data_IF_357539727760
#
_entry.id   IF_357539727760
#
_cell.length_a   1.000
_cell.length_b   1.000
_cell.length_c   1.000
_cell.angle_alpha   90.00
_cell.angle_beta   90.00
_cell.angle_gamma   90.00
#
_symmetry.space_group_name_H-M   'P 1'
#
loop_
_entity.id
_entity.type
_entity.pdbx_description
1 polymer ?
#
# COMPACT_ATOMS: atom_id res chain seq x y z
N UNK A 1 24.16 27.92 5.63
CA UNK A 1 24.35 27.00 3.85
C UNK A 1 22.87 26.22 3.94
N UNK A 2 23.02 25.04 4.93
CA UNK A 2 22.47 24.17 5.10
C UNK A 2 20.93 24.60 5.25
N UNK A 3 20.88 25.65 6.05
CA UNK A 3 19.62 26.00 6.70
C UNK A 3 18.65 26.75 5.48
N UNK A 4 19.12 27.39 4.21
CA UNK A 4 18.72 27.84 2.73
C UNK A 4 18.44 26.72 2.46
N UNK A 5 19.29 25.57 1.81
CA UNK A 5 19.10 24.50 1.37
C UNK A 5 17.96 23.42 1.96
N UNK A 6 17.63 23.70 3.11
CA UNK A 6 16.58 22.77 4.15
C UNK A 6 15.30 23.63 3.24
N UNK A 7 14.95 24.77 3.67
CA UNK A 7 14.23 25.65 3.32
C UNK A 7 13.95 25.74 1.70
N UNK A 8 14.70 25.84 1.01
CA UNK A 8 14.53 25.73 -0.60
C UNK A 8 14.05 24.03 -1.21
N UNK A 9 14.43 22.96 -0.65
CA UNK A 9 13.51 21.55 -0.35
C UNK A 9 12.33 21.60 0.32
N UNK A 10 12.16 21.99 1.18
CA UNK A 10 10.53 22.04 1.70
C UNK A 10 9.53 23.08 0.57
N UNK A 11 10.55 24.41 0.22
CA UNK A 11 9.75 25.08 -0.61
C UNK A 11 9.33 24.32 -2.31
N UNK A 12 10.39 23.34 -2.62
CA UNK A 12 10.03 22.41 -3.65
C UNK A 12 9.21 21.60 -3.24
N UNK A 13 8.86 20.62 -1.98
CA UNK A 13 8.27 19.61 -2.07
C UNK A 13 8.92 18.34 -2.04
N UNK A 14 10.70 18.74 -2.05
CA UNK A 14 11.44 17.84 -2.12
C UNK A 14 11.41 17.24 -0.69
N UNK A 15 10.58 16.61 0.56
CA UNK A 15 10.71 16.75 1.66
C UNK A 15 11.41 15.66 2.45
N UNK A 16 11.70 14.34 1.59
CA UNK A 16 12.51 13.53 1.99
C UNK A 16 14.28 13.87 1.64
N UNK A 17 14.33 14.94 0.60
CA UNK A 17 15.91 15.53 0.57
C UNK A 17 15.87 16.61 1.44
N UNK A 18 14.81 17.69 2.06
CA UNK A 18 15.38 18.47 3.25
C UNK A 18 15.45 17.29 4.60
N UNK A 19 14.69 16.50 4.70
CA UNK A 19 15.02 15.52 5.90
C UNK A 19 16.63 14.96 6.23
N UNK A 20 16.55 15.01 5.07
CA UNK A 20 17.96 14.14 5.08
C UNK A 20 19.58 15.41 4.92
N UNK A 21 18.82 16.88 4.61
CA UNK A 21 20.18 17.81 4.75
C UNK A 21 19.78 18.27 6.47
N UNK A 22 18.40 18.12 6.74
CA UNK A 22 18.34 18.50 8.62
C UNK A 22 18.83 17.63 9.51
N UNK A 23 19.48 16.12 9.04
CA UNK A 23 19.69 15.28 9.78
C UNK A 23 21.15 15.26 9.45
N UNK A 24 21.71 15.35 8.34
CA UNK A 24 23.40 15.46 7.46
C UNK A 24 24.01 16.47 8.41
N UNK A 25 23.30 17.63 8.43
CA UNK A 25 23.91 18.47 9.13
C UNK A 25 23.19 19.32 10.52
N UNK A 26 22.31 18.19 11.32
CA UNK A 26 22.20 18.41 12.40
C UNK A 26 21.46 20.06 12.81
N UNK A 27 20.53 20.40 12.32
CA UNK A 27 19.70 21.41 12.17
C UNK A 27 18.74 20.63 13.79
N UNK A 28 17.59 21.01 13.71
CA UNK A 28 17.01 20.64 14.64
C UNK A 28 16.14 18.69 14.43
N UNK A 29 15.53 18.93 15.82
CA UNK A 29 14.68 17.37 15.67
C UNK A 29 13.46 17.65 14.50
N UNK A 30 13.06 18.83 15.39
CA UNK A 30 11.37 19.47 14.47
C UNK A 30 11.42 19.46 12.75
N UNK A 31 12.86 20.32 12.14
CA UNK A 31 13.27 20.36 10.97
C UNK A 31 13.25 18.82 10.61
N UNK A 32 13.78 17.97 10.97
CA UNK A 32 13.56 16.61 10.66
C UNK A 32 12.44 15.67 10.74
N UNK A 33 11.78 15.88 11.72
CA UNK A 33 10.70 15.23 12.10
C UNK A 33 8.95 16.03 10.89
N UNK A 34 9.31 17.13 11.08
CA UNK A 34 8.52 17.79 9.86
C UNK A 34 8.69 17.46 8.55
N UNK A 35 9.99 17.58 7.97
CA UNK A 35 10.45 16.95 6.30
C UNK A 35 9.68 15.67 6.30
N UNK A 36 9.89 14.97 7.08
CA UNK A 36 9.76 13.10 7.16
C UNK A 36 8.90 13.26 7.13
N UNK A 37 7.06 13.68 8.28
CA UNK A 37 6.71 13.65 8.00
C UNK A 37 5.15 14.31 6.73
N UNK A 38 5.61 15.34 5.95
CA UNK A 38 5.56 15.73 4.74
C UNK A 38 5.70 14.78 3.64
N UNK A 39 7.01 13.81 4.19
CA UNK A 39 7.71 13.03 3.05
C UNK A 39 6.74 11.73 3.09
N UNK A 40 6.58 10.91 4.08
CA UNK A 40 5.68 10.53 4.28
C UNK A 40 4.35 10.32 3.73
N UNK A 41 3.51 11.66 4.15
CA UNK A 41 2.12 12.10 3.86
C UNK A 41 2.22 12.02 2.26
N UNK A 42 3.02 12.86 1.57
CA UNK A 42 3.37 12.94 0.16
C UNK A 42 3.04 11.46 -0.63
N UNK A 43 4.00 10.83 0.09
CA UNK A 43 4.22 9.32 -0.76
C UNK A 43 2.64 8.54 -0.21
N UNK A 44 2.29 8.39 0.90
CA UNK A 44 0.92 7.74 0.79
C UNK A 44 -0.07 8.63 0.21
N UNK A 45 0.18 9.62 -0.29
CA UNK A 45 -1.50 10.15 -1.24
C UNK A 45 -0.96 9.92 -2.41
N UNK A 46 0.26 9.89 -3.48
CA UNK A 46 0.37 9.21 -4.00
C UNK A 46 0.50 8.02 -4.30
N UNK A 47 0.00 6.86 -3.07
CA UNK A 47 0.15 5.15 -3.14
C UNK A 47 1.38 4.98 -3.47
N UNK A 48 2.63 5.78 -2.85
CA UNK A 48 4.27 5.08 -3.13
C UNK A 48 3.84 4.53 -1.63
N UNK A 49 3.56 3.54 -1.45
CA UNK A 49 3.14 3.07 0.25
C UNK A 49 4.58 2.65 0.69
N UNK A 50 5.66 1.75 0.43
CA UNK A 50 6.51 1.23 0.15
C UNK A 50 7.80 2.01 0.80
N UNK A 51 7.74 3.40 -0.17
CA UNK A 51 8.83 4.04 0.25
C UNK A 51 8.33 5.60 1.43
N UNK A 52 7.09 5.32 1.39
CA UNK A 52 6.53 5.79 2.86
C UNK A 52 6.73 5.05 4.04
N UNK A 53 6.62 3.53 4.35
CA UNK A 53 6.82 2.81 4.80
C UNK A 53 8.49 3.03 5.46
N UNK A 54 9.51 3.07 4.72
CA UNK A 54 11.08 3.37 4.57
C UNK A 54 11.41 4.41 5.30
N UNK A 55 10.51 5.61 4.90
CA UNK A 55 10.53 6.86 5.50
C UNK A 55 10.77 6.96 6.77
N UNK A 56 8.96 6.68 7.29
CA UNK A 56 8.55 6.08 8.45
C UNK A 56 9.75 5.83 9.39
N UNK A 57 10.04 4.29 8.60
CA UNK A 57 11.48 3.64 9.64
C UNK A 57 12.25 4.66 9.58
N UNK A 58 12.99 4.90 8.69
CA UNK A 58 14.35 5.71 8.58
C UNK A 58 14.13 7.09 9.69
N UNK A 59 13.56 7.82 9.95
CA UNK A 59 13.18 8.52 10.77
C UNK A 59 12.37 8.52 11.93
N UNK A 60 11.93 7.23 12.32
CA UNK A 60 11.45 6.52 13.47
C UNK A 60 9.79 7.78 13.74
N UNK A 61 9.38 7.66 12.57
CA UNK A 61 7.97 7.99 12.67
C UNK A 61 7.08 7.03 14.01
N UNK A 62 5.97 7.03 14.16
CA UNK A 62 5.04 6.57 14.67
C UNK A 62 5.01 5.18 14.04
N UNK A 63 5.27 4.38 15.42
CA UNK A 63 4.89 2.54 14.65
C UNK A 63 3.50 2.08 14.05
N UNK A 64 2.43 3.12 14.26
CA UNK A 64 1.42 3.30 13.47
C UNK A 64 1.53 3.43 12.11
N UNK A 65 2.39 4.48 11.71
CA UNK A 65 2.36 5.23 9.93
C UNK A 65 3.29 3.89 9.88
N UNK A 66 4.80 3.41 10.06
CA UNK A 66 5.34 2.19 9.26
C UNK A 66 4.04 0.94 8.85
N UNK A 67 3.55 0.67 10.33
CA UNK A 67 2.34 -0.52 10.00
C UNK A 67 1.52 0.41 8.87
N UNK A 68 0.98 1.31 8.89
CA UNK A 68 0.07 1.43 7.85
C UNK A 68 0.60 1.67 6.69
N UNK A 69 1.46 2.17 6.17
CA UNK A 69 2.10 2.03 4.48
C UNK A 69 2.90 0.87 4.62
N UNK A 70 3.33 0.12 5.18
CA UNK A 70 3.43 -1.42 4.95
C UNK A 70 2.22 -2.23 4.53
N UNK A 71 1.33 -1.90 5.06
CA UNK A 71 0.23 -2.93 5.01
C UNK A 71 -0.51 -2.50 3.95
N UNK A 72 -0.48 -1.69 3.27
CA UNK A 72 -0.45 -0.45 1.93
C UNK A 72 -0.20 -0.82 0.53
N UNK A 73 1.10 -1.41 0.90
CA UNK A 73 1.95 -1.65 0.39
C UNK A 73 1.93 -3.32 0.12
N UNK A 74 1.79 -4.09 1.12
CA UNK A 74 1.58 -5.24 0.98
C UNK A 74 0.29 -5.48 -0.10
N UNK A 75 -0.79 -4.64 0.61
CA UNK A 75 -2.46 -4.92 -0.39
C UNK A 75 -2.26 -4.72 -1.39
N UNK A 76 -1.40 -4.05 -2.18
CA UNK A 76 -1.26 -3.10 -4.06
C UNK A 76 -0.59 -4.37 -4.15
N UNK A 77 0.80 -4.95 -3.37
CA UNK A 77 1.18 -6.13 -4.42
C UNK A 77 0.35 -7.20 -4.33
N UNK A 78 -0.28 -7.80 -3.58
CA UNK A 78 -1.33 -8.96 -3.61
C UNK A 78 -2.20 -8.41 -4.65
N UNK A 79 -2.69 -7.53 -4.87
CA UNK A 79 -3.79 -7.09 -6.26
C UNK A 79 -2.88 -7.01 -7.28
N UNK A 80 -1.55 -6.39 -7.15
CA UNK A 80 -0.98 -6.41 -8.23
C UNK A 80 -0.32 -7.83 -9.28
N UNK A 81 -0.47 -8.96 -7.55
CA UNK A 81 -0.11 -10.05 -8.52
C UNK A 81 2.12 -10.45 -8.44
N UNK A 82 2.17 -9.36 -7.30
CA UNK A 82 3.66 -9.07 -6.76
C UNK A 82 3.97 -9.77 -5.58
N UNK A 83 3.93 -11.08 -5.50
CA UNK A 83 3.37 -11.74 -4.20
C UNK A 83 4.77 -11.89 -3.70
N UNK A 84 5.68 -12.18 -4.74
CA UNK A 84 7.17 -12.20 -3.43
C UNK A 84 7.03 -10.57 -2.94
N UNK A 85 7.31 -9.70 -3.75
CA UNK A 85 7.52 -8.42 -3.50
C UNK A 85 6.81 -8.31 -1.71
N UNK A 86 5.18 -9.00 -2.32
CA UNK A 86 4.41 -8.41 -1.14
C UNK A 86 5.22 -9.46 0.16
N UNK A 87 5.28 -10.73 0.27
CA UNK A 87 6.31 -11.29 1.04
C UNK A 87 7.19 -10.85 1.65
N UNK A 88 7.75 -10.51 1.14
CA UNK A 88 9.26 -9.39 1.31
C UNK A 88 8.95 -8.57 2.51
N UNK A 89 7.75 -7.17 2.39
CA UNK A 89 7.02 -6.78 2.85
C UNK A 89 6.50 -6.81 3.76
N UNK A 90 5.98 -7.93 4.11
CA UNK A 90 5.79 -8.78 5.00
C UNK A 90 6.51 -9.15 6.13
N UNK A 91 7.82 -9.46 5.63
CA UNK A 91 8.73 -10.20 6.35
C UNK A 91 9.40 -9.12 7.40
N UNK A 92 10.04 -7.74 6.45
CA UNK A 92 10.42 -6.79 6.45
C UNK A 92 9.57 -5.86 7.31
N UNK A 93 8.51 -5.30 7.47
CA UNK A 93 7.80 -5.12 7.98
C UNK A 93 7.08 -5.56 9.77
N UNK A 94 7.04 -6.97 9.50
CA UNK A 94 6.16 -7.95 10.65
C UNK A 94 4.90 -7.55 10.60
N UNK A 95 4.17 -8.03 9.09
CA UNK A 95 2.84 -7.59 9.64
C UNK A 95 2.03 -9.02 10.03
N UNK A 96 1.17 -8.72 10.65
CA UNK A 96 0.64 -9.98 11.42
C UNK A 96 -0.50 -10.69 10.59
N UNK A 97 -0.61 -11.54 10.99
CA UNK A 97 -1.37 -12.78 10.67
C UNK A 97 -2.77 -12.60 9.83
N UNK A 98 -3.08 -11.10 10.83
CA UNK A 98 -4.67 -10.65 10.41
C UNK A 98 -4.59 -9.90 8.99
N UNK A 99 -3.34 -8.80 8.53
CA UNK A 99 -3.22 -8.13 7.93
C UNK A 99 -3.07 -8.39 6.54
N UNK A 100 -1.88 -9.96 6.67
CA UNK A 100 -1.68 -11.12 5.90
C UNK A 100 -2.78 -11.41 4.86
N UNK A 101 -3.98 -11.92 5.93
CA UNK A 101 -5.03 -12.93 5.40
C UNK A 101 -6.61 -11.29 4.91
N UNK A 102 -6.30 -10.39 5.14
CA UNK A 102 -6.80 -9.32 4.87
C UNK A 102 -6.33 -9.06 3.35
N UNK A 103 -5.89 -8.68 3.22
CA UNK A 103 -4.91 -8.48 1.68
C UNK A 103 -5.21 -9.85 0.67
N UNK A 104 -4.98 -10.88 1.13
CA UNK A 104 -5.18 -11.93 0.68
C UNK A 104 -6.46 -12.01 -0.14
N UNK A 105 -7.83 -12.07 1.24
CA UNK A 105 -8.78 -11.96 0.58
C UNK A 105 -9.46 -10.94 -0.48
N UNK A 106 -8.75 -9.60 -0.07
CA UNK A 106 -8.79 -8.87 -1.32
C UNK A 106 -8.66 -8.66 -2.21
N UNK A 107 -7.46 -9.52 -2.70
CA UNK A 107 -6.51 -9.80 -3.76
C UNK A 107 -7.22 -11.01 -4.17
N UNK A 108 -8.35 -12.35 -3.39
CA UNK A 108 -9.09 -13.03 -4.48
C UNK A 108 -10.29 -12.46 -4.73
N UNK A 109 -11.13 -11.63 -4.34
CA UNK A 109 -11.97 -11.42 -4.38
C UNK A 109 -11.60 -10.53 -5.70
N UNK A 110 -11.22 -9.76 -5.84
CA UNK A 110 -10.14 -8.27 -6.73
C UNK A 110 -9.74 -9.75 -8.15
N UNK A 111 -9.26 -10.44 -8.07
CA UNK A 111 -9.06 -11.64 -9.18
C UNK A 111 -9.99 -12.00 -9.87
N UNK A 112 -11.31 -12.60 -9.16
CA UNK A 112 -12.07 -13.11 -8.96
C UNK A 112 -13.30 -12.03 -10.22
N UNK A 113 -13.14 -10.81 -9.85
CA UNK A 113 -14.02 -9.67 -10.10
C UNK A 113 -13.69 -9.57 -11.39
N UNK A 114 -11.72 -9.55 -11.61
CA UNK A 114 -11.80 -9.17 -13.46
C UNK A 114 -11.56 -10.75 -14.15
N UNK A 115 -12.32 -11.86 -13.70
CA UNK A 115 -12.03 -13.14 -13.91
C UNK A 115 -10.62 -13.75 -14.36
N UNK A 116 -9.88 -13.78 -13.07
CA UNK A 116 -8.42 -14.17 -13.05
C UNK A 116 -8.79 -15.36 -12.04
N UNK A 117 -9.45 -16.47 -12.31
CA UNK A 117 -10.10 -17.44 -11.16
C UNK A 117 -8.77 -18.15 -11.02
N UNK A 118 -7.98 -18.36 -11.79
CA UNK A 118 -6.44 -19.55 -11.67
C UNK A 118 -6.07 -18.56 -10.39
N UNK A 119 -5.49 -17.72 -10.55
CA UNK A 119 -5.03 -16.62 -9.84
C UNK A 119 -5.69 -16.35 -8.11
N UNK A 120 -6.76 -16.73 -8.65
CA UNK A 120 -7.46 -16.24 -7.35
C UNK A 120 -8.02 -17.48 -6.71
N UNK A 121 -7.55 -18.54 -7.14
CA UNK A 121 -7.88 -20.01 -6.22
C UNK A 121 -6.12 -20.34 -5.95
N UNK A 122 -5.26 -19.97 -6.10
CA UNK A 122 -3.82 -19.91 -6.19
C UNK A 122 -3.68 -18.93 -4.62
N UNK A 123 -4.27 -17.72 -4.50
CA UNK A 123 -4.33 -17.34 -3.41
C UNK A 123 -4.78 -17.53 -2.04
N UNK A 124 -6.38 -18.14 -2.63
CA UNK A 124 -7.13 -18.68 -1.46
C UNK A 124 -6.66 -20.14 -1.12
N UNK A 125 -5.78 -20.72 -1.71
CA UNK A 125 -4.87 -22.12 -1.23
C UNK A 125 -3.93 -21.22 -0.60
N UNK A 126 -2.69 -20.89 -0.84
CA UNK A 126 -1.60 -20.45 -0.84
C UNK A 126 -2.04 -19.85 1.03
N UNK A 127 -3.07 -18.77 1.08
CA UNK A 127 -3.22 -18.20 2.68
C UNK A 127 -4.13 -18.53 3.12
N UNK A 128 -4.73 -20.18 2.57
CA UNK A 128 -5.82 -21.13 3.49
C UNK A 128 -6.99 -19.74 3.91
N UNK A 129 -7.59 -19.23 2.94
CA UNK A 129 -8.99 -18.70 2.78
C UNK A 129 -10.33 -19.50 2.98
N UNK A 130 -11.02 -19.46 3.64
CA UNK A 130 -12.05 -20.27 3.83
C UNK A 130 -12.91 -20.07 2.92
N UNK A 131 -13.78 -21.12 2.99
CA UNK A 131 -14.42 -21.69 1.39
C UNK A 131 -15.42 -20.79 1.57
N UNK A 132 -16.06 -20.68 2.56
CA UNK A 132 -17.13 -19.65 2.67
C UNK A 132 -16.93 -18.18 2.03
N UNK A 133 -15.77 -17.98 2.17
CA UNK A 133 -15.17 -16.03 2.45
C UNK A 133 -14.90 -16.65 0.60
N UNK A 134 -14.48 -17.78 -0.36
CA UNK A 134 -14.10 -17.88 -1.23
C UNK A 134 -15.34 -18.01 -2.34
N UNK A 135 -16.18 -18.58 -2.04
CA UNK A 135 -17.88 -18.51 -2.44
C UNK A 135 -18.65 -16.99 -2.60
N UNK A 136 -18.39 -16.34 -1.43
CA UNK A 136 -18.87 -15.39 -1.41
C UNK A 136 -18.11 -14.30 -2.30
N UNK A 137 -16.79 -14.42 -2.80
CA UNK A 137 -16.45 -13.51 -3.11
C UNK A 137 -16.49 -14.05 -4.95
N UNK A 138 -16.61 -15.63 -5.08
CA UNK A 138 -17.23 -15.78 -6.49
C UNK A 138 -18.77 -15.54 -6.84
N UNK A 139 -19.86 -15.56 -5.99
CA UNK A 139 -21.14 -14.73 -5.78
C UNK A 139 -20.93 -13.32 -6.16
N UNK A 140 -20.25 -12.39 -5.42
CA UNK A 140 -20.29 -10.74 -5.59
C UNK A 140 -19.62 -10.56 -7.02
N UNK A 141 -18.57 -11.26 -7.68
CA UNK A 141 -18.44 -11.33 -8.72
C UNK A 141 -19.12 -11.62 -10.33
N UNK A 142 -19.62 -12.61 -9.63
CA UNK A 142 -20.59 -12.82 -10.62
C UNK A 142 -21.66 -12.04 -10.98
N UNK A 143 -22.55 -11.39 -9.81
CA UNK A 143 -23.14 -10.11 -9.73
C UNK A 143 -23.10 -9.01 -10.55
N UNK A 144 -21.95 -8.39 -10.14
CA UNK A 144 -20.98 -7.40 -10.45
C UNK A 144 -21.18 -7.42 -11.88
N UNK A 145 -20.65 -8.44 -12.53
CA UNK A 145 -20.53 -8.68 -13.94
C UNK A 145 -21.53 -8.69 -14.89
N UNK A 146 -22.47 -9.12 -14.08
CA UNK A 146 -23.80 -9.11 -14.93
C UNK A 146 -24.58 -7.92 -14.66
N UNK A 147 -24.24 -7.14 -14.17
CA UNK A 147 -25.02 -6.03 -13.68
C UNK A 147 -23.83 -4.93 -14.98
N UNK A 148 -22.69 -5.07 -15.05
CA UNK A 148 -22.00 -4.21 -15.92
C UNK A 148 -22.41 -4.91 -17.25
N UNK A 149 -22.95 -5.67 -17.34
CA UNK A 149 -23.02 -6.33 -19.31
C UNK A 149 -24.16 -6.06 -19.35
N UNK A 150 -25.31 -5.79 -18.26
CA UNK A 150 -26.62 -4.97 -18.68
C UNK A 150 -26.88 -3.81 -18.83
N UNK A 151 -25.80 -3.00 -18.41
CA UNK A 151 -25.49 -1.45 -18.12
C UNK A 151 -24.95 -1.26 -19.49
N UNK A 152 -23.74 -1.91 -20.48
CA UNK A 152 -23.23 -2.14 -21.75
C UNK A 152 -24.35 -2.09 -22.57
N UNK A 153 -25.22 -3.10 -22.39
CA UNK A 153 -26.31 -3.30 -23.62
C UNK A 153 -26.71 -2.11 -23.40
N UNK A 154 -27.51 -1.62 -22.39
CA UNK A 154 -28.31 -0.79 -22.19
C UNK A 154 -28.08 0.74 -23.08
N UNK A 155 -27.02 1.35 -22.65
CA UNK A 155 -26.29 2.34 -23.30
C UNK A 155 -25.61 2.80 -25.12
N UNK A 156 -25.93 1.24 -25.25
CA UNK A 156 -25.75 1.05 -26.87
C UNK A 156 -27.12 1.38 -27.70
N UNK A 157 -28.22 1.54 -27.18
CA UNK A 157 -29.72 2.19 -27.81
C UNK A 157 -29.54 3.77 -27.35
#
# INVERSE_FOLDING_TARGET
>A
AATNAYKTNIDKEYYERAAEIATKYKLGESEVHDAATNAYETNMARRYYETAAEIATKYKLSENDVRYAATNAYKTDMINKYYERAADIATQYKLGENDVHDAASNACITNITNGYYEHAADIATQYKLGENEVHDAATIAYREKNIQQRLRTCNRD
#
